data_IF_473608648206
#
_entry.id   IF_473608648206
#
_cell.length_a   1.000
_cell.length_b   1.000
_cell.length_c   1.000
_cell.angle_alpha   90.00
_cell.angle_beta   90.00
_cell.angle_gamma   90.00
#
_symmetry.space_group_name_H-M   'P 1'
#
loop_
_entity.id
_entity.type
_entity.pdbx_description
1 polymer ?
#
# COMPACT_ATOMS: atom_id res chain seq x y z
N UNK A 1 27.79 35.19 9.11
CA UNK A 1 26.99 35.76 9.06
C UNK A 1 25.68 34.38 9.10
N UNK A 2 24.75 34.99 10.33
CA UNK A 2 23.39 34.27 10.61
C UNK A 2 23.42 32.30 10.28
N UNK A 3 23.30 31.87 11.28
CA UNK A 3 22.94 30.34 11.55
C UNK A 3 21.50 30.53 11.38
N UNK A 4 20.15 30.08 10.32
CA UNK A 4 18.89 30.01 10.75
C UNK A 4 18.80 28.83 11.63
N UNK A 5 18.43 28.85 12.95
CA UNK A 5 17.88 28.54 14.23
C UNK A 5 15.87 28.00 13.70
N UNK A 6 16.02 27.22 12.81
CA UNK A 6 14.59 26.67 12.62
C UNK A 6 13.89 25.97 13.48
N UNK A 7 13.23 26.45 14.46
CA UNK A 7 12.33 25.75 15.76
C UNK A 7 11.89 24.02 15.27
N UNK A 8 12.67 23.50 15.66
CA UNK A 8 11.90 21.83 16.23
C UNK A 8 10.56 21.96 16.58
N UNK A 9 9.44 22.93 16.10
CA UNK A 9 7.97 22.80 16.64
C UNK A 9 7.34 21.41 15.72
N UNK A 10 7.40 20.02 16.70
CA UNK A 10 6.73 18.95 16.67
C UNK A 10 5.84 18.86 15.89
N UNK A 11 5.78 18.61 14.31
CA UNK A 11 4.44 18.56 13.04
C UNK A 11 3.67 17.70 14.13
N UNK A 12 2.38 17.94 13.67
CA UNK A 12 1.24 16.90 14.11
C UNK A 12 0.52 16.71 13.30
N UNK A 13 -0.02 15.62 12.96
CA UNK A 13 -0.86 15.02 11.25
C UNK A 13 -2.34 16.12 11.29
N UNK A 14 -2.03 16.10 9.91
CA UNK A 14 -3.44 16.93 9.65
C UNK A 14 -4.85 16.11 9.75
N UNK A 15 -5.91 16.33 9.63
CA UNK A 15 -7.31 15.26 9.48
C UNK A 15 -6.99 14.72 8.47
N UNK A 16 -6.27 15.29 6.94
CA UNK A 16 -6.43 14.80 5.62
C UNK A 16 -5.43 13.50 6.44
N UNK A 17 -4.35 13.48 6.86
CA UNK A 17 -3.51 12.44 7.15
C UNK A 17 -4.08 11.83 8.17
N UNK A 18 -4.41 11.78 9.51
CA UNK A 18 -5.18 10.95 10.18
C UNK A 18 -6.69 10.19 9.64
N UNK A 19 -7.05 10.67 8.75
CA UNK A 19 -8.21 10.10 8.13
C UNK A 19 -7.71 8.65 7.27
N UNK A 20 -6.40 9.43 6.60
CA UNK A 20 -5.58 8.33 5.88
C UNK A 20 -5.01 7.21 6.38
N UNK A 21 -4.57 7.38 7.26
CA UNK A 21 -3.84 6.68 8.42
C UNK A 21 -4.87 5.35 9.18
N UNK A 22 -5.82 6.05 9.50
CA UNK A 22 -7.10 5.46 10.48
C UNK A 22 -7.58 4.40 9.04
N UNK A 23 -7.91 4.94 7.59
CA UNK A 23 -8.28 3.85 6.78
C UNK A 23 -7.11 3.13 5.54
N UNK A 24 -6.15 3.22 6.10
CA UNK A 24 -4.82 2.23 5.38
C UNK A 24 -4.80 0.69 6.21
N UNK A 25 -5.20 0.48 7.35
CA UNK A 25 -5.27 -1.04 7.23
C UNK A 25 -6.40 -1.74 6.32
N UNK A 26 -7.55 -1.14 6.32
CA UNK A 26 -8.74 -2.01 5.24
C UNK A 26 -8.19 -1.69 3.89
N UNK A 27 -7.42 -1.06 3.15
CA UNK A 27 -6.91 -0.60 2.17
C UNK A 27 -6.08 -1.93 1.52
N UNK A 28 -5.19 -2.00 3.17
CA UNK A 28 -3.71 -2.95 2.85
C UNK A 28 -4.50 -4.35 3.16
N UNK A 29 -5.94 -4.56 3.90
CA UNK A 29 -6.42 -5.79 3.90
C UNK A 29 -7.20 -5.92 2.26
N UNK A 30 -7.71 -5.12 1.92
CA UNK A 30 -8.53 -5.60 0.99
C UNK A 30 -7.44 -5.79 -0.89
N UNK A 31 -6.36 -5.57 -0.34
CA UNK A 31 -5.21 -5.82 -1.30
C UNK A 31 -4.51 -6.67 -1.19
N UNK A 32 -4.76 -7.53 -0.04
CA UNK A 32 -3.74 -8.88 0.20
C UNK A 32 -4.85 -9.78 -0.15
N UNK A 33 -5.95 -9.48 0.42
CA UNK A 33 -7.38 -10.92 0.24
C UNK A 33 -7.23 -10.95 -1.56
N UNK A 34 -7.45 -9.62 -2.27
CA UNK A 34 -7.36 -9.43 -3.78
C UNK A 34 -5.93 -10.18 -4.44
N UNK A 35 -5.09 -9.99 -3.83
CA UNK A 35 -3.92 -10.96 -4.35
C UNK A 35 -3.97 -12.35 -4.19
N UNK A 36 -4.06 -12.27 -3.02
CA UNK A 36 -4.45 -14.10 -2.71
C UNK A 36 -5.16 -15.06 -3.23
N UNK A 37 -6.72 -13.90 -3.91
CA UNK A 37 -7.03 -14.76 -4.48
C UNK A 37 -6.75 -14.77 -5.84
N UNK A 38 -5.84 -13.86 -6.72
CA UNK A 38 -5.77 -14.09 -7.88
C UNK A 38 -4.87 -15.27 -7.68
N UNK A 39 -3.69 -15.15 -7.03
CA UNK A 39 -2.28 -16.61 -6.82
C UNK A 39 -3.34 -17.76 -6.59
N UNK A 40 -4.13 -17.94 -5.81
CA UNK A 40 -5.24 -19.07 -5.82
C UNK A 40 -5.47 -19.60 -6.99
N UNK A 41 -5.58 -18.62 -7.52
CA UNK A 41 -6.74 -18.73 -8.99
C UNK A 41 -5.36 -19.52 -9.47
N UNK A 42 -4.25 -18.43 -10.10
CA UNK A 42 -2.82 -19.05 -10.76
C UNK A 42 -2.50 -20.71 -10.49
N UNK A 43 -2.71 -20.82 -9.41
CA UNK A 43 -2.47 -22.32 -9.00
C UNK A 43 -3.16 -23.17 -9.10
N UNK A 44 -4.27 -22.82 -9.85
CA UNK A 44 -5.47 -24.14 -9.92
C UNK A 44 -4.69 -24.80 -10.98
N UNK A 45 -5.88 -25.74 -11.56
CA UNK A 45 -5.43 -26.54 -12.68
C UNK A 45 -5.74 -26.25 -13.61
N UNK A 46 -6.89 -25.32 -13.35
CA UNK A 46 -7.75 -24.50 -14.90
C UNK A 46 -7.21 -23.52 -15.13
N UNK A 47 -6.69 -23.04 -14.45
CA UNK A 47 -5.94 -21.45 -14.70
C UNK A 47 -5.11 -20.95 -15.99
N UNK A 48 -4.88 -22.81 -16.50
CA UNK A 48 -4.03 -22.71 -18.20
C UNK A 48 -4.81 -22.66 -19.22
N UNK A 49 -6.25 -22.52 -18.87
CA UNK A 49 -7.26 -22.81 -19.52
C UNK A 49 -7.98 -21.55 -19.87
N UNK A 50 -7.56 -20.36 -19.11
CA UNK A 50 -8.29 -19.03 -19.23
C UNK A 50 -7.55 -18.34 -20.56
N UNK A 51 -6.29 -18.79 -20.88
CA UNK A 51 -5.81 -17.95 -22.14
C UNK A 51 -5.02 -16.75 -21.76
N UNK A 52 -3.91 -16.51 -22.60
CA UNK A 52 -2.68 -15.84 -22.45
C UNK A 52 -3.13 -14.10 -22.09
N UNK A 53 -4.07 -13.88 -22.73
CA UNK A 53 -4.54 -12.52 -22.18
C UNK A 53 -5.19 -12.41 -20.79
N UNK A 54 -5.98 -13.33 -19.90
CA UNK A 54 -6.09 -13.41 -19.21
C UNK A 54 -4.99 -13.61 -18.07
N UNK A 55 -3.94 -14.67 -18.05
CA UNK A 55 -2.81 -14.96 -17.51
C UNK A 55 -1.76 -13.47 -17.40
N UNK A 56 -2.18 -12.72 -18.29
CA UNK A 56 -1.15 -11.52 -18.62
C UNK A 56 -1.75 -10.16 -17.63
N UNK A 57 -2.86 -10.32 -17.81
CA UNK A 57 -3.86 -9.86 -16.84
C UNK A 57 -3.46 -10.00 -15.49
N UNK A 58 -3.72 -10.84 -14.87
CA UNK A 58 -4.01 -11.30 -13.94
C UNK A 58 -2.51 -11.06 -12.99
N UNK A 59 -1.37 -11.35 -13.91
CA UNK A 59 0.28 -11.57 -13.44
C UNK A 59 0.77 -9.77 -13.37
N UNK A 60 -0.37 -9.29 -14.10
CA UNK A 60 -0.01 -7.49 -14.05
C UNK A 60 -0.64 -7.47 -12.52
N UNK A 61 -1.72 -7.11 -12.41
CA UNK A 61 -2.58 -6.71 -11.28
C UNK A 61 -1.63 -7.36 -10.14
N UNK A 62 -1.48 -8.62 -9.72
CA UNK A 62 -0.32 -9.14 -8.98
C UNK A 62 0.99 -8.11 -8.77
N UNK A 63 1.72 -7.97 -9.51
CA UNK A 63 2.48 -6.90 -9.42
C UNK A 63 2.26 -5.75 -9.43
N UNK A 64 0.82 -4.61 -9.68
CA UNK A 64 0.73 -3.61 -8.93
C UNK A 64 0.15 -3.78 -7.66
N UNK A 65 -0.16 -4.60 -7.38
CA UNK A 65 -0.86 -4.86 -5.85
C UNK A 65 0.58 -4.78 -5.24
N UNK A 66 1.79 -5.65 -5.23
CA UNK A 66 2.51 -5.60 -4.67
C UNK A 66 3.48 -4.11 -4.92
N UNK A 67 3.38 -3.27 -5.89
CA UNK A 67 3.81 -1.84 -5.57
C UNK A 67 3.12 -0.48 -4.93
N UNK A 68 1.69 -1.42 -4.69
CA UNK A 68 0.50 -0.43 -4.18
C UNK A 68 0.65 -0.73 -2.93
N UNK A 69 1.18 -1.82 -1.81
CA UNK A 69 0.98 -2.76 -0.76
C UNK A 69 2.28 -1.47 -0.14
N UNK A 70 3.62 -2.02 -0.98
CA UNK A 70 4.59 -1.14 -0.33
C UNK A 70 4.75 0.42 -0.36
N UNK A 71 4.09 0.80 -1.43
CA UNK A 71 3.49 2.67 -1.38
C UNK A 71 2.53 2.65 0.00
N UNK A 72 2.23 1.87 0.46
CA UNK A 72 1.38 1.77 1.54
C UNK A 72 1.92 1.81 2.65
N UNK A 73 2.68 1.07 2.89
CA UNK A 73 3.42 0.27 3.99
C UNK A 73 4.18 1.84 4.23
N UNK A 74 5.47 2.17 3.61
CA UNK A 74 5.72 3.09 3.37
C UNK A 74 5.64 4.43 3.83
N UNK A 75 4.35 4.82 3.49
CA UNK A 75 3.43 6.07 3.75
C UNK A 75 2.75 5.79 5.23
N UNK A 76 2.08 4.90 5.40
CA UNK A 76 1.93 3.90 6.91
C UNK A 76 2.99 4.02 7.80
N UNK A 77 4.12 3.85 7.61
CA UNK A 77 5.35 4.33 8.47
C UNK A 77 5.60 5.76 8.55
N UNK A 78 5.49 6.22 7.63
CA UNK A 78 5.46 8.04 7.51
C UNK A 78 4.70 8.78 8.38
N UNK A 79 3.28 8.42 8.45
CA UNK A 79 2.42 8.91 8.99
C UNK A 79 2.01 8.54 10.57
N UNK A 80 2.78 7.16 11.17
CA UNK A 80 2.99 6.87 11.98
C UNK A 80 3.95 7.09 13.42
N UNK A 81 5.04 7.70 12.17
CA UNK A 81 6.74 8.41 12.93
C UNK A 81 6.27 9.89 12.84
N UNK A 82 4.77 10.91 12.46
CA UNK A 82 4.44 12.05 12.92
C UNK A 82 3.71 11.90 14.32
N UNK A 83 2.92 11.11 14.44
CA UNK A 83 1.76 10.69 15.09
C UNK A 83 2.19 10.35 16.75
N UNK A 84 3.21 9.29 16.25
CA UNK A 84 4.25 9.04 17.81
C UNK A 84 5.02 10.27 18.77
N UNK A 85 5.11 10.90 17.44
CA UNK A 85 6.14 12.48 17.81
C UNK A 85 4.90 13.31 18.60
#
# INVERSE_FOLDING_TARGET
SVQATSTNARRKLSYKEQRELDTMPERIEALEVEQTKIQAAMSSSNYYRLGPEQMRQDKARVDQIDDELLALLERWEALQAIESR
#
